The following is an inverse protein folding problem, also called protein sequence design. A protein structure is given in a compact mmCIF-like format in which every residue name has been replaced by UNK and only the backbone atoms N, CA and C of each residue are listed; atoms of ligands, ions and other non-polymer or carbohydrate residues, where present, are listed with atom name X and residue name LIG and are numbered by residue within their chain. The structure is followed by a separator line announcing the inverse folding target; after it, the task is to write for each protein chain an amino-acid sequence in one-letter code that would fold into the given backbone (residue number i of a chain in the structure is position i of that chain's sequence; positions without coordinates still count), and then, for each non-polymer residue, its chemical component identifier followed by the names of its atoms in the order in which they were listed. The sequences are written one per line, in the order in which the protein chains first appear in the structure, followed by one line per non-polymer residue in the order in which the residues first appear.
data_IF_762438274513
#
_entry.id   IF_762438274513
#
_cell.length_a   1.000
_cell.length_b   1.000
_cell.length_c   1.000
_cell.angle_alpha   90.00
_cell.angle_beta   90.00
_cell.angle_gamma   90.00
#
_symmetry.space_group_name_H-M   'P 1'
#
loop_
_entity.id
_entity.type
_entity.pdbx_description
1 polymer ?
#
# COMPACT_ATOMS: atom_id res chain seq x y z
N UNK A 1 -5.45 -18.59 -25.72
CA UNK A 1 -4.99 -16.93 -26.49
C UNK A 1 -6.47 -16.43 -26.21
N UNK A 2 -6.20 -15.03 -25.63
CA UNK A 2 -7.58 -14.13 -25.72
C UNK A 2 -7.58 -13.57 -27.15
N UNK A 3 -8.23 -13.31 -27.97
CA UNK A 3 -8.50 -12.61 -29.05
C UNK A 3 -7.43 -11.16 -29.33
N UNK A 4 -7.05 -10.69 -28.21
CA UNK A 4 -6.11 -10.08 -28.46
C UNK A 4 -4.46 -9.92 -28.42
N UNK A 5 -4.10 -11.48 -28.04
CA UNK A 5 -2.44 -11.72 -27.77
C UNK A 5 -2.25 -11.58 -26.90
N UNK A 6 -2.59 -10.66 -25.95
CA UNK A 6 -2.11 -10.65 -24.38
C UNK A 6 -1.32 -11.94 -23.67
N UNK A 7 -0.54 -12.11 -23.26
CA UNK A 7 0.10 -13.25 -22.11
C UNK A 7 -0.98 -12.57 -20.77
N UNK A 8 -1.45 -13.96 -20.17
CA UNK A 8 -2.47 -13.51 -18.94
C UNK A 8 -1.56 -13.31 -17.76
N UNK A 9 -1.83 -12.37 -17.11
CA UNK A 9 -0.72 -11.87 -15.76
C UNK A 9 -0.72 -13.43 -14.99
N UNK A 10 -1.84 -13.89 -14.57
CA UNK A 10 -2.04 -15.43 -13.37
C UNK A 10 -2.77 -16.03 -14.74
N UNK A 11 -2.38 -17.58 -14.36
CA UNK A 11 -3.25 -18.80 -14.77
C UNK A 11 -3.61 -19.18 -13.01
N UNK A 12 -5.05 -19.53 -13.33
CA UNK A 12 -5.51 -20.20 -12.02
C UNK A 12 -6.31 -21.64 -12.75
N UNK A 13 -6.42 -22.52 -11.76
CA UNK A 13 -7.27 -23.34 -12.39
C UNK A 13 -8.59 -23.50 -12.53
N UNK A 14 -9.10 -22.02 -11.69
CA UNK A 14 -10.54 -21.70 -12.41
C UNK A 14 -10.33 -20.20 -13.60
N UNK A 15 -9.47 -20.18 -14.49
CA UNK A 15 -9.00 -19.61 -15.73
C UNK A 15 -8.01 -18.86 -15.81
N UNK A 16 -7.38 -17.94 -16.83
CA UNK A 16 -6.38 -17.15 -16.89
C UNK A 16 -7.16 -15.50 -16.60
N UNK A 17 -6.14 -14.74 -15.77
CA UNK A 17 -6.41 -13.33 -15.72
C UNK A 17 -5.27 -12.79 -16.24
N UNK A 18 -6.18 -11.77 -16.93
CA UNK A 18 -5.45 -11.01 -18.51
C UNK A 18 -5.36 -9.48 -17.44
N UNK A 19 -4.68 -8.44 -17.47
CA UNK A 19 -4.12 -7.15 -16.82
C UNK A 19 -5.50 -6.58 -17.15
N UNK A 20 -6.53 -6.08 -18.48
CA UNK A 20 -7.83 -5.48 -18.44
C UNK A 20 -8.75 -6.14 -17.68
N UNK A 21 -8.70 -7.37 -17.31
CA UNK A 21 -9.86 -8.05 -16.47
C UNK A 21 -9.59 -7.92 -15.15
N UNK A 22 -8.52 -7.55 -14.70
CA UNK A 22 -7.96 -7.65 -13.51
C UNK A 22 -8.08 -5.65 -13.06
N UNK A 23 -7.46 -4.76 -14.10
CA UNK A 23 -7.74 -3.65 -13.59
C UNK A 23 -9.33 -3.12 -13.94
N UNK A 24 -10.07 -3.74 -14.63
CA UNK A 24 -11.61 -3.76 -14.57
C UNK A 24 -12.48 -4.03 -13.36
N UNK A 25 -11.43 -4.89 -12.63
CA UNK A 25 -12.05 -5.55 -11.45
C UNK A 25 -12.21 -4.82 -10.16
N UNK A 26 -10.66 -4.47 -10.49
CA UNK A 26 -9.91 -3.36 -9.43
C UNK A 26 -10.95 -1.98 -9.40
N UNK A 27 -10.93 -1.77 -10.39
CA UNK A 27 -11.78 -0.17 -10.79
C UNK A 27 -13.00 -0.55 -9.92
N UNK A 28 -13.73 -1.46 -10.08
CA UNK A 28 -15.35 -1.82 -9.74
C UNK A 28 -15.18 -1.74 -8.35
N UNK A 29 -14.53 -3.05 -8.23
CA UNK A 29 -14.10 -2.82 -6.36
C UNK A 29 -13.66 -1.61 -5.91
N UNK A 30 -12.96 -0.22 -6.73
CA UNK A 30 -12.58 0.65 -5.56
C UNK A 30 -14.06 1.38 -5.43
N UNK A 31 -14.72 1.39 -6.95
CA UNK A 31 -15.68 2.67 -7.00
C UNK A 31 -17.08 2.30 -5.76
N UNK A 32 -16.82 0.48 -6.04
CA UNK A 32 -17.94 0.01 -4.67
C UNK A 32 -17.46 0.34 -3.11
N UNK A 33 -16.52 0.38 -3.08
CA UNK A 33 -15.94 0.46 -1.89
C UNK A 33 -16.21 2.18 -1.61
N UNK A 34 -15.96 2.97 -2.40
CA UNK A 34 -15.89 4.91 -3.00
C UNK A 34 -17.27 5.30 -2.30
N UNK A 35 -18.43 4.31 -2.79
CA UNK A 35 -19.82 4.33 -3.08
C UNK A 35 -20.21 4.47 -1.19
N UNK A 36 -19.67 3.23 -0.93
CA UNK A 36 -20.18 3.12 0.27
C UNK A 36 -19.63 3.94 1.38
N UNK A 37 -18.06 4.33 1.41
CA UNK A 37 -17.76 5.65 1.91
C UNK A 37 -18.54 6.67 1.80
N UNK A 38 -18.72 7.04 0.47
CA UNK A 38 -19.80 8.63 0.42
C UNK A 38 -20.96 8.29 1.00
N UNK A 39 -22.01 7.01 1.44
CA UNK A 39 -22.70 6.99 1.99
C UNK A 39 -22.82 7.15 3.20
N UNK A 40 -21.67 6.81 4.00
CA UNK A 40 -21.20 6.73 5.47
C UNK A 40 -21.24 8.53 5.70
N UNK A 41 -19.76 9.22 4.64
CA UNK A 41 -20.15 10.85 4.95
C UNK A 41 -21.16 11.32 4.07
N UNK A 42 -22.31 10.81 3.81
CA UNK A 42 -23.18 11.68 4.01
C UNK A 42 -23.85 11.91 5.21
N UNK A 43 -24.17 11.60 6.19
CA UNK A 43 -24.70 11.75 7.88
C UNK A 43 -23.66 12.25 8.52
N UNK A 44 -22.25 11.88 8.14
CA UNK A 44 -21.12 11.98 8.89
C UNK A 44 -19.84 12.95 8.50
N UNK A 45 -19.31 13.71 9.02
CA UNK A 45 -18.32 14.80 8.78
C UNK A 45 -16.99 13.97 8.69
N UNK A 46 -17.00 13.00 9.37
CA UNK A 46 -15.50 11.96 9.60
C UNK A 46 -16.11 10.77 9.58
N UNK A 47 -15.36 9.85 9.56
CA UNK A 47 -15.54 8.55 9.83
C UNK A 47 -16.28 8.01 11.25
N UNK A 48 -15.44 8.92 12.13
CA UNK A 48 -15.86 8.60 13.36
C UNK A 48 -16.62 10.03 13.92
N UNK A 49 -17.54 10.47 13.39
CA UNK A 49 -18.52 11.52 13.28
C UNK A 49 -17.70 12.67 13.18
N UNK A 50 -17.68 13.57 14.19
CA UNK A 50 -17.16 14.74 14.53
C UNK A 50 -15.56 15.28 14.50
N UNK A 51 -14.95 14.30 14.78
CA UNK A 51 -13.28 14.59 15.22
C UNK A 51 -12.62 13.74 14.42
N UNK A 52 -11.70 14.22 13.88
CA UNK A 52 -10.79 13.74 12.69
C UNK A 52 -9.68 12.46 14.34
N UNK A 53 -10.37 11.39 13.37
CA UNK A 53 -9.40 10.38 14.56
C UNK A 53 -8.12 9.74 13.47
N UNK A 54 -7.89 8.62 13.65
CA UNK A 54 -6.82 7.87 13.59
C UNK A 54 -7.45 7.14 12.43
N UNK A 55 -8.64 6.37 12.37
CA UNK A 55 -9.47 6.29 11.29
C UNK A 55 -9.42 6.92 10.35
N UNK A 56 -9.61 8.39 10.08
CA UNK A 56 -9.59 9.26 9.04
C UNK A 56 -8.16 9.24 8.64
N UNK A 57 -7.29 9.64 9.38
CA UNK A 57 -5.66 9.52 8.72
C UNK A 57 -5.75 8.18 7.94
N UNK A 58 -5.82 6.98 8.55
CA UNK A 58 -5.13 5.83 7.32
C UNK A 58 -5.80 5.72 6.28
N UNK A 59 -7.29 6.18 6.38
CA UNK A 59 -8.30 6.22 5.00
C UNK A 59 -7.87 7.51 3.81
N UNK A 60 -7.29 8.48 4.45
CA UNK A 60 -6.74 9.57 3.63
C UNK A 60 -5.29 9.58 3.12
N UNK A 61 -4.49 8.83 3.93
CA UNK A 61 -3.02 8.25 3.72
C UNK A 61 -3.20 7.38 2.77
N UNK A 62 -4.19 6.44 2.34
CA UNK A 62 -4.50 5.54 0.86
C UNK A 62 -4.93 6.19 0.19
N UNK A 63 -5.89 6.84 0.71
CA UNK A 63 -6.51 7.50 -0.65
C UNK A 63 -5.85 8.88 -1.34
N UNK A 64 -4.64 9.23 -1.03
CA UNK A 64 -3.57 10.67 -1.23
C UNK A 64 -2.83 9.48 -2.31
N UNK A 65 -2.47 8.57 -3.18
CA UNK A 65 -1.90 7.90 -3.77
C UNK A 65 -3.17 7.88 -4.96
N UNK A 66 -4.43 7.50 -4.78
CA UNK A 66 -5.47 7.44 -5.70
C UNK A 66 -5.33 9.00 -6.31
N UNK A 67 -5.53 9.97 -5.53
CA UNK A 67 -5.91 10.79 -5.20
C UNK A 67 -4.65 12.21 -6.39
N UNK A 68 -3.37 11.22 -6.28
CA UNK A 68 -2.58 11.73 -7.08
C UNK A 68 -2.20 11.24 -8.35
N UNK A 69 -2.58 10.11 -8.55
CA UNK A 69 -2.24 9.34 -9.96
C UNK A 69 -3.65 9.34 -10.46
N UNK A 70 -4.63 8.60 -10.49
CA UNK A 70 -5.63 7.91 -10.57
C UNK A 70 -7.06 8.36 -10.68
N UNK A 71 -7.00 9.52 -9.63
CA UNK A 71 -8.72 9.79 -9.19
C UNK A 71 -8.72 11.14 -9.97
N UNK A 72 -9.12 11.47 -11.37
CA UNK A 72 -9.12 12.90 -11.91
C UNK A 72 -10.62 13.22 -11.44
N UNK A 73 -10.90 14.51 -11.82
CA UNK A 73 -12.35 15.46 -11.37
C UNK A 73 -13.22 14.78 -11.95
N UNK A 74 -13.51 13.85 -12.90
CA UNK A 74 -14.51 13.14 -13.84
C UNK A 74 -15.09 12.07 -12.81
N UNK A 75 -14.01 11.60 -12.33
CA UNK A 75 -13.90 10.06 -11.16
C UNK A 75 -14.47 10.86 -10.28
N UNK A 76 -13.78 11.85 -9.47
CA UNK A 76 -14.58 12.19 -7.81
C UNK A 76 -15.78 12.80 -8.24
N UNK A 77 -16.32 13.37 -9.24
CA UNK A 77 -17.88 13.41 -9.54
C UNK A 77 -19.03 12.65 -9.06
N UNK A 78 -18.52 11.54 -9.41
CA UNK A 78 -19.44 10.36 -8.41
C UNK A 78 -19.49 10.02 -7.20
N UNK A 79 -18.68 10.60 -5.97
CA UNK A 79 -18.25 10.35 -4.73
C UNK A 79 -18.07 11.85 -4.13
N UNK A 80 -18.75 12.42 -4.49
CA UNK A 80 -18.40 14.37 -3.99
C UNK A 80 -18.40 14.41 -2.43
N UNK A 81 -18.54 13.78 -1.48
CA UNK A 81 -18.74 13.61 -0.17
C UNK A 81 -17.37 13.22 0.35
N UNK A 82 -16.92 12.02 -0.68
CA UNK A 82 -15.46 11.90 -0.47
C UNK A 82 -14.60 12.74 -0.86
N UNK A 83 -14.45 13.38 -1.68
CA UNK A 83 -13.68 14.53 -2.11
C UNK A 83 -13.65 15.58 -1.37
N UNK A 84 -15.24 15.75 -0.59
CA UNK A 84 -14.79 16.96 0.19
C UNK A 84 -14.18 16.66 1.23
N UNK A 85 -14.56 15.42 1.82
CA UNK A 85 -13.85 15.05 2.89
C UNK A 85 -12.41 14.81 2.80
N UNK A 86 -11.81 14.21 1.84
CA UNK A 86 -10.44 13.98 1.74
C UNK A 86 -9.76 15.42 1.54
N UNK A 87 -10.00 16.72 0.63
CA UNK A 87 -9.72 17.72 1.00
C UNK A 87 -9.63 18.71 2.36
N UNK A 88 -11.09 17.93 3.23
CA UNK A 88 -10.71 18.59 4.75
C UNK A 88 -9.89 18.23 5.36
N UNK A 89 -9.61 17.07 5.24
CA UNK A 89 -8.18 16.15 6.61
C UNK A 89 -7.27 16.40 5.83
N UNK A 90 -6.79 16.66 4.65
CA UNK A 90 -5.65 16.91 3.72
C UNK A 90 -5.06 18.12 3.94
N UNK A 91 -6.00 19.16 4.15
CA UNK A 91 -5.52 20.86 4.35
C UNK A 91 -5.17 21.14 5.66
N UNK A 92 -5.50 19.72 6.71
CA UNK A 92 -4.53 20.26 7.74
C UNK A 92 -3.29 20.50 7.83
N UNK A 93 -3.11 21.52 8.77
CA UNK A 93 -1.50 22.07 9.43
C UNK A 93 -0.94 20.49 9.52
N UNK A 94 -1.05 19.52 10.35
CA UNK A 94 -0.14 18.84 10.39
C UNK A 94 -0.28 17.66 9.46
N UNK A 95 -0.95 17.91 8.51
CA UNK A 95 -1.47 17.17 7.20
C UNK A 95 -0.22 17.71 6.18
N UNK A 96 -0.03 18.42 6.11
CA UNK A 96 0.17 19.67 4.80
C UNK A 96 1.79 19.48 5.26
N UNK A 97 1.77 19.84 6.68
CA UNK A 97 3.18 19.26 6.79
C UNK A 97 4.36 18.23 6.19
N UNK A 98 3.51 17.02 6.60
CA UNK A 98 4.00 15.75 6.08
C UNK A 98 3.90 15.46 4.64
N UNK A 99 2.53 15.87 4.32
CA UNK A 99 2.05 15.21 2.65
C UNK A 99 2.58 15.86 1.65
N UNK A 100 3.12 17.36 2.26
CA UNK A 100 3.23 18.62 1.09
C UNK A 100 1.95 18.70 0.65
N UNK A 101 1.91 20.01 -0.86
CA UNK A 101 1.09 20.21 -1.16
C UNK A 101 0.56 19.14 -2.30
N UNK A 102 -0.46 18.24 -1.71
CA UNK A 102 -1.60 17.44 -2.69
C UNK A 102 -2.13 18.06 -4.08
N UNK A 103 -1.64 17.43 -4.92
CA UNK A 103 -2.53 17.84 -6.24
C UNK A 103 -3.03 16.78 -6.93
N UNK A 104 -4.43 16.76 -7.42
CA UNK A 104 -5.26 15.89 -7.88
C UNK A 104 -4.80 15.24 -9.19
N UNK A 105 -4.90 14.48 -9.72
CA UNK A 105 -4.82 13.91 -11.01
C UNK A 105 -5.89 14.55 -12.26
N UNK A 106 -4.78 14.90 -13.07
CA UNK A 106 -5.30 15.77 -14.22
C UNK A 106 -6.09 14.58 -15.43
N UNK A 107 -5.09 13.46 -15.00
CA UNK A 107 -5.32 12.20 -16.21
C UNK A 107 -4.96 11.13 -15.21
N UNK A 108 -5.14 9.95 -15.85
CA UNK A 108 -4.62 8.78 -15.51
C UNK A 108 -3.38 8.68 -16.16
N UNK A 109 -2.47 8.44 -15.34
CA UNK A 109 -1.06 8.05 -16.10
C UNK A 109 -1.11 6.67 -16.76
N UNK A 110 -0.85 6.71 -18.32
CA UNK A 110 -0.72 5.40 -19.43
C UNK A 110 0.00 4.78 -19.05
N UNK A 111 -0.52 3.63 -18.17
CA UNK A 111 0.81 2.42 -17.87
C UNK A 111 1.69 1.85 -19.60
N UNK A 112 2.64 2.14 -19.23
CA UNK A 112 3.84 1.85 -20.75
C UNK A 112 3.62 0.94 -20.40
N UNK A 113 2.99 -0.12 -21.32
CA UNK A 113 3.38 -1.69 -21.62
C UNK A 113 4.56 -2.13 -22.44
N UNK A 114 5.38 -2.27 -21.41
CA UNK A 114 6.77 -2.85 -22.03
C UNK A 114 6.61 -3.77 -22.92
N UNK A 115 6.71 -4.23 -24.31
CA UNK A 115 6.43 -5.36 -25.02
C UNK A 115 7.85 -6.37 -24.04
N UNK A 116 7.57 -7.37 -23.64
CA UNK A 116 8.54 -8.35 -23.26
C UNK A 116 9.31 -8.59 -24.44
N UNK A 117 11.13 -8.19 -24.66
CA UNK A 117 12.18 -8.42 -25.00
C UNK A 117 12.41 -9.94 -24.71
N UNK A 118 11.89 -10.53 -25.91
CA UNK A 118 12.01 -11.79 -26.26
C UNK A 118 13.50 -12.04 -25.48
N UNK A 119 13.79 -12.86 -24.74
CA UNK A 119 14.70 -13.25 -24.54
C UNK A 119 15.22 -14.19 -25.33
N UNK A 120 16.15 -13.98 -26.25
CA UNK A 120 16.86 -14.33 -27.11
C UNK A 120 17.01 -16.35 -26.78
N UNK A 121 16.52 -17.43 -27.36
CA UNK A 121 16.88 -18.58 -26.84
C UNK A 121 18.91 -19.00 -27.69
N UNK A 122 19.94 -18.94 -26.53
CA UNK A 122 20.75 -19.18 -26.69
C UNK A 122 21.16 -20.38 -26.01
N UNK A 123 20.92 -21.43 -27.19
CA UNK A 123 21.13 -22.82 -26.98
C UNK A 123 22.34 -23.06 -26.16
N UNK A 124 22.59 -23.69 -24.55
CA UNK A 124 23.27 -24.31 -23.85
C UNK A 124 22.98 -26.10 -24.26
N UNK A 125 24.35 -26.49 -25.16
CA UNK A 125 24.31 -27.79 -25.20
C UNK A 125 24.92 -28.54 -24.06
N UNK A 126 24.49 -29.94 -23.75
CA UNK A 126 24.59 -30.51 -22.63
C UNK A 126 26.57 -30.88 -22.07
N UNK A 127 26.67 -30.69 -21.11
CA UNK A 127 27.33 -31.65 -20.18
C UNK A 127 28.03 -32.71 -20.96
N UNK A 128 29.13 -33.40 -20.18
CA UNK A 128 29.52 -33.43 -18.41
C UNK A 128 30.82 -33.48 -17.97
N UNK A 129 31.31 -33.51 -17.26
CA UNK A 129 32.13 -34.45 -15.56
C UNK A 129 32.63 -33.47 -14.91
N UNK A 130 32.98 -33.28 -13.88
CA UNK A 130 33.09 -33.99 -12.21
C UNK A 130 33.22 -33.36 -11.22
N UNK A 131 32.71 -34.86 -10.67
CA UNK A 131 32.42 -34.79 -9.26
C UNK A 131 32.62 -33.50 -8.01
N UNK A 132 31.41 -33.49 -7.40
CA UNK A 132 30.82 -33.83 -5.86
C UNK A 132 32.10 -32.90 -4.78
N UNK A 133 31.11 -32.13 -3.96
CA UNK A 133 30.94 -32.82 -2.42
C UNK A 133 29.84 -32.00 -1.72
N UNK A 134 29.38 -33.38 -1.42
CA UNK A 134 27.93 -32.86 0.17
C UNK A 134 28.46 -31.88 0.87
N UNK A 135 27.78 -31.59 1.45
CA UNK A 135 27.45 -31.54 2.96
C UNK A 135 26.68 -30.51 3.78
N UNK A 136 25.39 -30.90 3.94
CA UNK A 136 24.41 -30.16 5.20
C UNK A 136 23.87 -31.55 5.84
N UNK A 137 23.62 -31.49 6.97
CA UNK A 137 23.29 -30.31 8.36
C UNK A 137 23.76 -30.83 9.34
N UNK A 138 24.01 -30.16 10.34
CA UNK A 138 22.83 -30.25 11.73
C UNK A 138 24.07 -30.71 13.13
N UNK A 139 22.89 -29.79 14.07
CA UNK A 139 23.59 -30.02 15.81
C UNK A 139 24.54 -28.61 16.34
N UNK A 140 23.63 -27.89 17.39
CA UNK A 140 22.72 -27.68 18.55
C UNK A 140 23.62 -27.31 19.36
N UNK A 141 23.18 -26.57 20.24
CA UNK A 141 22.96 -25.82 21.82
C UNK A 141 24.49 -25.20 22.50
N UNK A 142 25.11 -24.25 22.59
CA UNK A 142 24.69 -24.05 24.13
C UNK A 142 24.15 -22.47 24.18
N UNK A 143 23.05 -22.10 25.27
CA UNK A 143 22.59 -21.36 25.86
C UNK A 143 23.53 -20.98 27.01
N UNK A 144 23.89 -19.51 27.09
CA UNK A 144 23.92 -18.15 28.69
C UNK A 144 23.74 -17.21 28.39
N UNK A 145 22.54 -16.57 28.35
CA UNK A 145 21.77 -15.58 28.66
C UNK A 145 22.88 -14.06 28.83
N UNK A 146 22.58 -13.02 29.02
CA UNK A 146 21.43 -11.65 28.89
C UNK A 146 22.11 -10.26 28.27
N UNK A 147 21.32 -9.65 27.61
CA UNK A 147 22.18 -8.33 27.31
C UNK A 147 21.43 -7.00 28.23
N UNK A 148 22.01 -6.35 28.75
CA UNK A 148 21.39 -5.24 29.64
C UNK A 148 20.40 -3.87 29.05
N UNK A 149 19.40 -3.90 29.88
CA UNK A 149 17.97 -3.14 29.58
C UNK A 149 19.03 -1.20 29.98
N UNK A 150 17.97 -0.87 28.54
CA UNK A 150 18.14 0.43 28.55
C UNK A 150 17.28 0.89 29.86
N UNK A 151 18.03 2.38 30.62
CA UNK A 151 17.43 3.00 31.77
C UNK A 151 16.17 3.40 31.63
N UNK A 152 15.14 3.37 32.73
CA UNK A 152 14.21 4.21 32.41
C UNK A 152 14.20 5.84 32.95
N UNK A 153 13.78 6.65 32.22
CA UNK A 153 13.24 8.03 32.56
C UNK A 153 13.27 8.31 33.64
N UNK A 154 12.42 7.36 34.37
CA UNK A 154 12.03 7.93 35.70
C UNK A 154 12.83 8.16 37.23
N UNK A 155 14.95 7.61 36.69
CA UNK A 155 15.75 8.08 37.81
C UNK A 155 16.29 9.20 37.78
N UNK A 156 15.68 10.40 37.21
CA UNK A 156 16.35 11.37 37.16
C UNK A 156 15.40 12.68 37.93
N UNK A 157 15.04 12.39 38.65
CA UNK A 157 14.32 12.94 39.66
C UNK A 157 14.83 13.48 40.82
N UNK A 158 15.27 14.44 41.32
CA UNK A 158 15.78 14.79 42.86
C UNK A 158 15.00 14.31 44.04
N UNK A 159 15.24 13.64 45.23
CA UNK A 159 14.78 13.74 46.06
C UNK A 159 14.68 14.51 46.78
N UNK A 160 13.10 14.74 47.44
CA UNK A 160 12.63 15.41 47.75
C UNK A 160 12.82 15.33 49.20
N UNK A 161 13.47 17.00 49.99
CA UNK A 161 13.22 17.38 51.28
C UNK A 161 11.95 17.15 51.88
N UNK A 162 11.57 16.40 52.43
CA UNK A 162 10.75 16.96 53.90
C UNK A 162 11.83 16.98 55.46
N UNK A 163 11.51 18.09 55.73
CA UNK A 163 12.31 18.03 56.89
C UNK A 163 11.30 18.10 58.07
N UNK A 164 11.16 17.33 58.98
CA UNK A 164 10.20 17.42 60.20
C UNK A 164 9.56 18.85 60.91
#
# INVERSE_FOLDING_TARGET
MNPIGKVPVLKTPDGSIFESNSEEAAVSALKRALGTLNTHLASTKYLVEHLITLADNIVVCNLSIGFRMIMTKSFTKEIPRVERYFWTVVNQQNFSKILGKVKQAKSILAVQSKKPTQLEKTKANEEPTKEVNKEEPSLVEKETTPKPKAKNPLDLLPPSKISG
#
